data_IF_613379620490
#
_entry.id   IF_613379620490
#
_cell.length_a   1.000
_cell.length_b   1.000
_cell.length_c   1.000
_cell.angle_alpha   90.00
_cell.angle_beta   90.00
_cell.angle_gamma   90.00
#
_symmetry.space_group_name_H-M   'P 1'
#
loop_
_entity.id
_entity.type
_entity.pdbx_description
1 polymer ?
#
# COMPACT_ATOMS: atom_id res chain seq x y z
N UNK A 1 -10.29 2.71 1.06
CA UNK A 1 -9.64 4.15 1.67
C UNK A 1 -8.05 3.93 1.62
N UNK A 2 -7.74 5.44 1.71
CA UNK A 2 -5.91 5.40 1.56
C UNK A 2 -5.12 4.33 2.54
N UNK A 3 -5.61 4.56 3.85
CA UNK A 3 -4.67 3.29 4.44
C UNK A 3 -5.11 2.08 4.23
N UNK A 4 -5.70 1.79 3.38
CA UNK A 4 -6.03 0.02 3.03
C UNK A 4 -5.47 -0.45 2.63
N UNK A 5 -4.52 -1.67 3.53
CA UNK A 5 -3.36 -2.92 2.68
C UNK A 5 -4.59 -3.63 1.63
N UNK A 6 -3.91 -4.43 0.94
CA UNK A 6 -4.22 -5.75 0.08
C UNK A 6 -4.89 -6.72 1.00
N UNK A 7 -4.46 -6.89 2.44
CA UNK A 7 -5.00 -8.21 2.73
C UNK A 7 -6.51 -7.65 3.48
N UNK A 8 -6.61 -6.06 4.01
CA UNK A 8 -7.62 -6.13 4.52
C UNK A 8 -8.64 -5.46 3.41
N UNK A 9 -8.67 -5.37 2.57
CA UNK A 9 -9.46 -4.89 1.28
C UNK A 9 -9.56 -6.56 0.86
N UNK A 10 -9.08 -7.18 0.60
CA UNK A 10 -9.44 -9.00 0.22
C UNK A 10 -10.41 -9.60 1.24
N UNK A 11 -10.06 -9.38 2.72
CA UNK A 11 -11.16 -9.61 3.83
C UNK A 11 -12.34 -9.57 3.83
N UNK A 12 -12.06 -7.79 3.10
CA UNK A 12 -13.58 -7.19 3.27
C UNK A 12 -14.48 -7.66 1.53
N UNK A 13 -13.66 -7.88 0.57
CA UNK A 13 -14.31 -8.36 -0.93
C UNK A 13 -14.77 -9.92 -0.09
N UNK A 14 -13.76 -10.57 0.60
CA UNK A 14 -14.32 -11.89 0.90
C UNK A 14 -15.80 -12.27 1.53
N UNK A 15 -15.67 -11.73 2.73
CA UNK A 15 -17.51 -11.41 2.91
C UNK A 15 -18.30 -10.96 2.64
N UNK A 16 -18.29 -10.05 1.65
CA UNK A 16 -19.31 -9.27 0.95
C UNK A 16 -19.46 -10.22 -0.81
N UNK A 17 -18.56 -11.07 -0.97
CA UNK A 17 -18.80 -12.19 -1.96
C UNK A 17 -19.16 -13.37 -1.17
N UNK A 18 -19.07 -13.57 -0.08
CA UNK A 18 -19.62 -14.39 0.50
C UNK A 18 -21.24 -14.54 0.96
N UNK A 19 -21.93 -12.74 1.11
CA UNK A 19 -23.13 -12.33 0.96
C UNK A 19 -23.92 -12.58 -0.52
N UNK A 20 -23.42 -11.87 -1.22
CA UNK A 20 -23.80 -11.88 -2.65
C UNK A 20 -23.91 -13.50 -3.53
N UNK A 21 -22.97 -14.43 -2.75
CA UNK A 21 -23.05 -15.29 -3.34
C UNK A 21 -24.54 -16.46 -2.88
N UNK A 22 -24.84 -15.96 -1.36
CA UNK A 22 -25.64 -16.93 -0.75
C UNK A 22 -27.18 -15.99 -1.57
N UNK A 23 -27.51 -14.63 -1.44
CA UNK A 23 -28.22 -14.12 -2.60
C UNK A 23 -28.40 -14.65 -3.62
N UNK A 24 -27.43 -14.99 -4.53
CA UNK A 24 -27.46 -15.45 -5.75
C UNK A 24 -28.03 -16.71 -6.09
N UNK A 25 -28.18 -17.48 -4.64
CA UNK A 25 -28.08 -19.28 -4.71
C UNK A 25 -29.79 -19.76 -5.39
N UNK A 26 -31.20 -18.76 -4.34
CA UNK A 26 -32.20 -18.55 -5.02
C UNK A 26 -32.78 -18.65 -6.40
N UNK A 27 -31.77 -17.82 -7.17
CA UNK A 27 -31.67 -16.81 -8.72
C UNK A 27 -31.05 -18.33 -9.42
N UNK A 28 -30.24 -18.57 -8.92
CA UNK A 28 -29.45 -19.73 -9.52
C UNK A 28 -30.01 -21.06 -9.27
N UNK A 29 -31.21 -21.45 -8.39
CA UNK A 29 -32.03 -22.66 -8.61
C UNK A 29 -33.03 -22.05 -9.34
N UNK A 30 -33.83 -21.07 -9.82
CA UNK A 30 -34.90 -21.08 -10.11
C UNK A 30 -34.66 -20.58 -11.83
N UNK A 31 -33.17 -20.51 -12.06
CA UNK A 31 -33.21 -20.02 -13.53
C UNK A 31 -32.84 -21.62 -13.95
N UNK A 32 -32.83 -23.05 -13.12
CA UNK A 32 -32.97 -24.47 -13.47
C UNK A 32 -31.89 -25.12 -14.59
N UNK A 33 -31.74 -25.91 -15.08
CA UNK A 33 -31.05 -26.78 -15.75
C UNK A 33 -31.53 -26.40 -17.14
N UNK A 34 -30.93 -26.64 -18.40
CA UNK A 34 -31.22 -26.29 -19.47
C UNK A 34 -29.41 -25.35 -20.42
N UNK A 35 -29.89 -25.53 -21.41
CA UNK A 35 -28.46 -24.40 -22.34
C UNK A 35 -27.96 -23.55 -21.65
N UNK A 36 -27.01 -23.11 -21.69
CA UNK A 36 -25.81 -22.26 -21.37
C UNK A 36 -26.51 -20.35 -21.76
N UNK A 37 -26.69 -20.62 -22.59
CA UNK A 37 -27.30 -18.95 -23.95
C UNK A 37 -28.93 -19.04 -22.65
N UNK A 38 -29.57 -20.09 -22.52
CA UNK A 38 -31.13 -19.86 -22.01
C UNK A 38 -30.88 -19.21 -20.56
N UNK A 39 -30.19 -19.79 -19.61
CA UNK A 39 -29.72 -19.91 -18.46
C UNK A 39 -29.29 -18.68 -18.08
N UNK A 40 -27.96 -18.12 -18.42
CA UNK A 40 -27.83 -17.07 -19.06
C UNK A 40 -28.73 -15.81 -18.53
N UNK A 41 -29.96 -16.02 -19.21
CA UNK A 41 -30.72 -15.17 -19.31
C UNK A 41 -32.08 -14.97 -18.49
N UNK A 42 -32.11 -16.43 -18.26
CA UNK A 42 -33.10 -16.39 -16.89
C UNK A 42 -32.38 -15.90 -15.83
N UNK A 43 -30.76 -15.66 -16.14
CA UNK A 43 -29.87 -15.23 -14.61
C UNK A 43 -30.38 -13.72 -14.70
N UNK A 44 -30.33 -13.05 -15.44
CA UNK A 44 -30.24 -11.63 -15.97
C UNK A 44 -28.63 -10.95 -16.38
N UNK A 45 -28.13 -12.08 -16.66
CA UNK A 45 -26.32 -11.68 -16.66
C UNK A 45 -26.07 -11.02 -18.55
N UNK A 46 -25.28 -10.05 -17.84
CA UNK A 46 -24.92 -8.94 -18.49
C UNK A 46 -23.37 -9.52 -19.15
N UNK A 47 -23.40 -9.24 -20.78
CA UNK A 47 -22.24 -9.80 -20.98
C UNK A 47 -20.99 -8.78 -20.68
N UNK A 48 -19.95 -8.70 -20.12
CA UNK A 48 -19.07 -7.44 -20.02
C UNK A 48 -18.57 -7.45 -21.02
N UNK A 49 -18.66 -5.86 -21.57
CA UNK A 49 -18.04 -5.75 -22.60
C UNK A 49 -16.70 -5.20 -22.89
N UNK A 50 -15.82 -5.09 -24.28
CA UNK A 50 -14.43 -5.16 -24.46
C UNK A 50 -13.73 -3.73 -24.32
N UNK A 51 -14.73 -2.84 -24.30
CA UNK A 51 -14.41 -1.07 -23.70
C UNK A 51 -13.67 -1.14 -22.66
N UNK A 52 -12.57 -0.55 -22.76
CA UNK A 52 -11.69 -0.18 -21.22
C UNK A 52 -11.13 -1.38 -20.64
N UNK A 53 -11.07 -2.42 -21.33
CA UNK A 53 -10.30 -3.81 -20.37
C UNK A 53 -8.86 -3.93 -20.57
N UNK A 54 -7.95 -3.96 -19.61
CA UNK A 54 -6.86 -4.17 -19.20
C UNK A 54 -6.17 -5.09 -18.60
N UNK A 55 -5.29 -5.69 -19.22
CA UNK A 55 -4.75 -6.63 -18.39
C UNK A 55 -4.11 -6.75 -17.19
N UNK A 56 -4.22 -7.12 -16.41
CA UNK A 56 -2.77 -7.08 -14.89
C UNK A 56 -2.10 -8.23 -15.52
N UNK A 57 -0.45 -8.34 -15.22
CA UNK A 57 0.37 -8.56 -16.00
C UNK A 57 0.41 -9.60 -14.30
N UNK A 58 0.93 -11.13 -14.23
CA UNK A 58 1.46 -11.75 -13.13
C UNK A 58 2.74 -10.51 -12.13
N UNK A 59 2.89 -10.65 -11.23
CA UNK A 59 3.71 -9.69 -10.46
C UNK A 59 5.02 -10.79 -10.71
N UNK A 60 6.33 -9.59 -10.21
CA UNK A 60 7.77 -10.37 -10.53
C UNK A 60 8.19 -10.41 -9.09
N UNK A 61 9.31 -10.80 -8.65
CA UNK A 61 9.80 -10.54 -7.26
C UNK A 61 10.53 -8.57 -8.06
N UNK A 62 11.02 -8.68 -8.91
CA UNK A 62 11.07 -6.78 -9.00
C UNK A 62 9.98 -6.18 -8.44
N UNK A 63 8.90 -6.27 -8.71
CA UNK A 63 7.74 -5.19 -8.41
C UNK A 63 8.01 -5.35 -7.36
N UNK A 64 8.65 -5.67 -6.03
CA UNK A 64 8.22 -5.59 -4.77
C UNK A 64 9.15 -5.15 -4.10
N UNK A 65 9.98 -4.50 -5.06
CA UNK A 65 11.18 -3.78 -4.41
C UNK A 65 10.70 -2.07 -5.01
N UNK A 66 10.75 -1.65 -4.10
CA UNK A 66 10.68 -0.36 -3.65
C UNK A 66 12.00 0.73 -4.12
N UNK A 67 11.48 1.55 -5.16
CA UNK A 67 12.06 2.26 -5.59
C UNK A 67 11.73 3.67 -5.24
N UNK A 68 12.76 4.23 -4.07
CA UNK A 68 12.47 5.42 -3.36
C UNK A 68 12.67 7.04 -4.37
N UNK A 69 13.11 6.69 -5.89
CA UNK A 69 12.96 7.96 -6.90
C UNK A 69 11.63 8.50 -7.00
N UNK A 70 10.54 7.43 -7.37
CA UNK A 70 9.38 7.43 -6.93
C UNK A 70 8.09 8.12 -6.47
N UNK A 71 7.21 9.14 -6.66
CA UNK A 71 6.49 9.95 -5.83
C UNK A 71 6.27 8.87 -4.51
N UNK A 72 5.97 9.80 -3.22
CA UNK A 72 6.05 8.90 -1.77
C UNK A 72 4.09 8.49 -1.75
N UNK A 73 3.42 8.83 -2.93
CA UNK A 73 2.15 8.36 -3.09
C UNK A 73 1.95 7.11 -3.77
N UNK A 74 2.83 7.46 -4.72
CA UNK A 74 3.30 5.76 -5.68
C UNK A 74 3.58 4.86 -5.03
N UNK A 75 4.82 4.82 -3.99
CA UNK A 75 5.57 4.09 -3.14
C UNK A 75 4.93 3.79 -2.05
N UNK A 76 3.65 4.73 -1.57
CA UNK A 76 2.44 4.13 -0.70
C UNK A 76 1.80 2.69 -0.93
N UNK A 77 1.09 3.27 -2.42
CA UNK A 77 0.03 2.62 -3.44
C UNK A 77 0.89 0.99 -3.62
N UNK A 78 2.16 0.90 -3.68
CA UNK A 78 3.03 0.00 -3.66
C UNK A 78 2.79 -0.76 -2.25
N UNK A 79 2.94 -0.26 -1.39
CA UNK A 79 3.50 -0.93 0.09
C UNK A 79 2.07 -1.83 0.14
N UNK A 80 1.12 -0.65 0.49
CA UNK A 80 -0.23 -1.40 0.52
C UNK A 80 -1.04 -2.54 -0.37
N UNK A 81 -0.74 -1.93 -1.73
CA UNK A 81 -1.46 -2.61 -2.65
C UNK A 81 -0.45 -4.30 -2.48
N UNK A 82 1.19 -4.35 -2.90
CA UNK A 82 1.73 -5.26 -2.24
C UNK A 82 1.87 -6.01 -1.02
N UNK A 83 1.23 -5.66 -0.32
CA UNK A 83 1.10 -6.00 1.29
C UNK A 83 0.79 -7.70 1.12
N UNK A 84 1.65 -8.23 2.46
CA UNK A 84 3.03 -7.78 3.22
C UNK A 84 4.51 -7.68 2.03
N UNK A 85 4.39 -7.84 1.08
CA UNK A 85 4.99 -7.91 -0.16
C UNK A 85 6.32 -7.21 -0.36
N UNK A 86 6.19 -5.69 -0.18
CA UNK A 86 6.95 -4.40 -0.46
C UNK A 86 8.36 -4.63 0.49
N UNK A 87 9.69 -4.23 -0.06
CA UNK A 87 10.65 -4.58 0.29
C UNK A 87 11.43 -3.34 0.26
N UNK A 88 12.34 -2.98 0.89
CA UNK A 88 13.38 -2.09 0.78
C UNK A 88 14.98 -2.35 1.04
N UNK A 89 15.87 -2.30 1.26
CA UNK A 89 17.20 -2.04 2.05
C UNK A 89 17.33 -1.42 3.03
N UNK A 90 17.78 -2.41 4.14
CA UNK A 90 18.57 -1.62 5.33
C UNK A 90 20.16 -1.86 5.96
N UNK A 91 21.08 -1.00 5.64
CA UNK A 91 22.43 -1.44 5.87
C UNK A 91 22.53 -3.12 5.57
N UNK A 92 22.18 -3.17 4.34
CA UNK A 92 22.34 -4.42 3.73
C UNK A 92 21.72 -5.77 4.06
N UNK A 93 20.42 -5.46 5.02
CA UNK A 93 19.23 -6.46 4.94
C UNK A 93 18.25 -6.22 4.11
N UNK A 94 17.41 -7.03 4.26
CA UNK A 94 15.75 -6.83 3.62
C UNK A 94 15.25 -5.81 4.89
N UNK A 95 14.55 -4.72 4.42
CA UNK A 95 13.57 -4.43 5.42
C UNK A 95 12.11 -4.69 4.62
N UNK A 96 10.94 -5.31 5.36
CA UNK A 96 9.71 -5.32 4.51
C UNK A 96 8.68 -3.96 4.82
N UNK A 97 8.54 -2.95 4.37
CA UNK A 97 7.56 -2.11 5.14
C UNK A 97 5.95 -2.45 4.66
N UNK A 98 5.30 -2.54 5.37
CA UNK A 98 4.03 -3.12 6.09
C UNK A 98 2.85 -2.32 6.23
N UNK A 99 3.28 -1.10 7.08
CA UNK A 99 2.37 0.49 6.68
C UNK A 99 3.25 1.80 6.77
N UNK A 100 2.52 2.61 5.99
CA UNK A 100 3.28 3.77 5.21
C UNK A 100 2.32 4.70 5.09
N UNK A 101 2.20 5.68 5.47
CA UNK A 101 1.94 7.36 5.15
C UNK A 101 2.40 8.43 4.19
N UNK A 102 1.80 9.15 2.65
CA UNK A 102 2.21 10.25 2.63
C UNK A 102 1.69 10.89 3.09
N UNK A 103 2.94 11.82 2.87
CA UNK A 103 2.85 13.09 3.70
C UNK A 103 2.73 13.97 2.44
N UNK A 104 1.27 14.12 2.30
CA UNK A 104 0.77 15.29 1.42
C UNK A 104 -0.14 15.78 2.00
N UNK A 105 -0.26 17.44 2.19
CA UNK A 105 -1.48 18.20 2.68
C UNK A 105 -2.53 18.13 2.07
N UNK A 106 -2.50 17.78 0.95
CA UNK A 106 -4.05 17.63 0.68
C UNK A 106 -4.70 16.11 0.59
N UNK A 107 -4.33 15.52 1.06
CA UNK A 107 -4.90 14.26 1.37
C UNK A 107 -5.12 14.22 3.14
N UNK A 108 -4.85 15.14 3.68
CA UNK A 108 -4.63 15.15 4.88
C UNK A 108 -5.72 14.33 6.13
N UNK A 109 -6.75 14.35 5.29
CA UNK A 109 -8.29 13.87 5.79
C UNK A 109 -8.41 12.78 5.93
N UNK A 110 -7.55 11.50 4.65
CA UNK A 110 -7.31 10.71 4.44
C UNK A 110 -6.05 9.98 5.12
N UNK A 111 -5.37 10.67 6.21
CA UNK A 111 -4.33 10.22 6.84
C UNK A 111 -5.28 9.88 8.32
N UNK A 112 -3.89 8.93 9.14
CA UNK A 112 -4.21 8.84 10.45
C UNK A 112 -4.15 10.52 11.37
N UNK A 113 -4.38 10.94 12.42
CA UNK A 113 -4.17 12.33 13.20
C UNK A 113 -2.91 12.50 12.94
N UNK A 114 -1.47 11.51 13.29
CA UNK A 114 -0.48 11.80 13.70
C UNK A 114 0.02 11.91 11.89
N UNK A 115 -0.52 11.42 11.07
CA UNK A 115 -0.21 11.69 9.78
C UNK A 115 -0.33 12.65 9.31
N UNK A 116 -1.51 13.11 9.80
CA UNK A 116 -2.32 14.76 9.38
C UNK A 116 -1.22 15.73 9.83
N UNK A 117 -0.93 15.42 11.12
CA UNK A 117 0.21 16.00 11.82
C UNK A 117 1.07 16.64 11.25
N UNK A 118 1.56 15.43 10.60
CA UNK A 118 2.95 15.44 9.68
C UNK A 118 2.86 16.04 8.58
N UNK A 119 1.64 15.44 7.92
CA UNK A 119 1.81 16.53 7.08
C UNK A 119 1.67 17.97 6.89
N UNK A 120 0.88 18.04 7.65
CA UNK A 120 1.03 19.72 8.13
C UNK A 120 2.54 20.53 8.11
N UNK A 121 3.33 19.73 8.96
CA UNK A 121 5.18 19.68 9.20
C UNK A 121 6.35 19.73 7.75
N UNK A 122 5.75 18.20 7.27
CA UNK A 122 7.18 17.71 6.43
C UNK A 122 6.35 17.84 4.94
N UNK A 123 4.66 18.07 4.92
CA UNK A 123 4.24 17.66 4.02
C UNK A 123 3.95 18.72 2.85
N UNK A 124 4.44 18.59 1.14
CA UNK A 124 4.59 19.05 0.19
C UNK A 124 2.93 19.60 -0.32
N UNK A 125 2.74 20.62 -0.68
CA UNK A 125 1.23 21.32 -1.41
C UNK A 125 1.14 20.23 -2.63
N UNK A 126 2.48 20.12 -3.25
CA UNK A 126 2.10 18.78 -4.01
C UNK A 126 2.82 17.75 -4.14
N UNK A 127 1.92 16.47 -4.37
CA UNK A 127 2.90 15.67 -4.74
C UNK A 127 3.93 15.25 -5.47
N UNK A 128 4.27 16.23 -6.63
CA UNK A 128 5.03 16.23 -7.37
C UNK A 128 6.24 17.62 -7.11
N UNK A 129 6.33 18.20 -6.18
CA UNK A 129 7.21 19.39 -5.62
C UNK A 129 8.64 18.90 -5.08
N UNK A 130 9.58 19.17 -5.27
CA UNK A 130 10.81 19.05 -5.07
C UNK A 130 11.21 18.54 -3.86
N UNK A 131 11.59 17.17 -3.90
CA UNK A 131 11.72 16.04 -2.47
C UNK A 131 12.58 17.03 -1.17
N UNK A 132 12.52 17.06 -0.52
CA UNK A 132 13.38 17.82 1.33
C UNK A 132 15.06 16.99 0.87
N UNK A 133 15.45 16.57 0.02
CA UNK A 133 16.61 15.58 0.12
C UNK A 133 16.74 14.43 -0.65
N UNK A 134 17.87 13.59 -0.80
CA UNK A 134 17.84 12.52 -1.68
C UNK A 134 17.25 11.21 -1.43
N UNK A 135 16.21 10.66 -2.34
CA UNK A 135 15.50 9.59 -1.93
C UNK A 135 15.47 8.49 -1.33
N UNK A 136 15.69 8.37 -0.72
CA UNK A 136 15.65 6.71 0.95
C UNK A 136 16.37 7.18 2.14
N UNK A 137 16.40 8.66 1.85
CA UNK A 137 17.29 9.49 3.11
C UNK A 137 16.22 9.62 4.06
N UNK A 138 16.57 9.30 5.38
CA UNK A 138 15.90 9.37 6.98
C UNK A 138 15.62 10.96 7.11
N UNK A 139 14.83 11.69 6.88
CA UNK A 139 14.51 12.88 7.02
C UNK A 139 14.35 13.28 8.44
N UNK A 140 13.48 12.37 9.03
CA UNK A 140 13.12 12.73 10.76
C UNK A 140 12.86 11.46 11.39
N UNK A 141 13.27 11.07 12.69
CA UNK A 141 13.33 10.18 13.87
C UNK A 141 11.09 10.75 14.64
N UNK A 142 10.25 10.43 14.45
CA UNK A 142 9.20 10.39 15.12
C UNK A 142 9.14 9.67 16.06
N UNK A 143 9.60 9.30 17.39
CA UNK A 143 9.50 8.60 18.14
C UNK A 143 8.47 7.36 18.41
N UNK A 144 7.19 7.96 18.11
CA UNK A 144 5.90 7.60 18.72
C UNK A 144 5.24 6.80 17.23
N UNK A 145 6.03 7.50 16.01
CA UNK A 145 5.50 7.60 14.73
C UNK A 145 6.19 7.00 13.77
N UNK A 146 7.39 6.76 13.79
CA UNK A 146 8.23 5.76 12.84
C UNK A 146 9.28 6.74 12.29
N UNK A 147 9.38 6.55 10.73
CA UNK A 147 11.06 7.33 10.30
C UNK A 147 9.77 8.06 8.80
N UNK A 148 10.45 9.16 9.09
CA UNK A 148 9.83 10.50 7.94
C UNK A 148 11.05 10.19 6.58
N UNK A 149 10.83 9.57 5.62
CA UNK A 149 11.54 9.69 4.58
C UNK A 149 11.74 9.96 3.20
N UNK A 150 12.49 10.20 2.82
CA UNK A 150 12.20 11.37 1.21
C UNK A 150 12.24 10.32 0.44
N UNK A 151 11.60 10.67 -0.79
CA UNK A 151 11.01 10.18 -1.95
C UNK A 151 11.10 11.10 -2.88
N UNK A 152 10.93 10.23 -4.27
CA UNK A 152 11.03 11.31 -5.46
C UNK A 152 9.89 12.52 -5.51
N UNK A 153 9.20 12.58 -4.24
CA UNK A 153 8.33 13.68 -4.16
C UNK A 153 7.79 14.39 -2.62
N UNK A 154 6.46 14.15 -1.94
CA UNK A 154 6.34 13.68 -1.00
C UNK A 154 7.05 13.49 -0.02
N UNK A 155 7.54 13.10 0.93
CA UNK A 155 7.70 12.14 2.13
C UNK A 155 6.78 11.13 2.70
N UNK A 156 7.63 9.74 3.28
CA UNK A 156 6.79 9.15 3.38
C UNK A 156 7.38 8.49 4.61
N UNK A 157 5.75 8.81 5.84
CA UNK A 157 6.28 8.60 6.73
C UNK A 157 6.29 6.66 6.55
N UNK A 158 7.21 5.55 7.29
CA UNK A 158 7.10 4.69 7.59
C UNK A 158 6.99 3.94 9.39
N UNK A 159 5.77 3.64 8.95
CA UNK A 159 5.18 3.55 10.36
C UNK A 159 5.61 1.98 10.83
N UNK A 160 5.25 0.82 10.44
CA UNK A 160 5.42 -0.33 10.21
C UNK A 160 6.71 -1.02 8.98
N UNK A 161 7.44 -1.90 9.75
CA UNK A 161 8.27 -2.45 9.05
C UNK A 161 9.10 -4.29 9.79
N UNK A 162 9.35 -4.89 8.95
CA UNK A 162 10.20 -5.86 10.08
C UNK A 162 11.64 -6.09 8.85
N UNK A 163 12.67 -6.02 9.77
CA UNK A 163 13.82 -5.92 9.81
C UNK A 163 14.04 -7.92 9.08
N UNK A 164 15.08 -8.10 8.14
CA UNK A 164 15.35 -9.71 8.63
C UNK A 164 15.76 -10.34 9.28
N UNK A 165 14.99 -11.27 9.73
CA UNK A 165 15.01 -11.84 10.76
C UNK A 165 14.58 -11.84 12.05
N UNK A 166 13.84 -10.62 12.31
CA UNK A 166 13.36 -10.15 13.34
C UNK A 166 11.57 -10.05 12.93
N UNK A 167 11.12 -9.76 13.99
CA UNK A 167 9.04 -9.69 13.86
C UNK A 167 8.86 -8.16 13.79
N UNK A 168 7.95 -7.77 13.01
CA UNK A 168 7.01 -7.22 12.63
C UNK A 168 6.57 -6.38 14.01
N UNK A 169 7.43 -4.66 13.40
CA UNK A 169 7.38 -3.68 14.87
C UNK A 169 6.97 -2.13 14.25
N UNK A 170 6.42 -1.43 15.20
CA UNK A 170 6.19 -0.15 14.60
C UNK A 170 6.42 0.88 15.77
N UNK A 171 6.94 2.40 15.24
CA UNK A 171 6.80 3.25 16.22
C UNK A 171 8.57 3.11 16.71
N UNK A 172 8.45 3.82 18.07
CA UNK A 172 9.60 3.15 18.72
C UNK A 172 10.84 2.14 18.50
N UNK A 173 9.84 1.06 18.67
CA UNK A 173 10.54 -0.33 18.37
C UNK A 173 11.02 -0.64 17.14
N UNK A 174 10.46 0.05 16.20
CA UNK A 174 10.91 -0.20 14.58
C UNK A 174 12.15 0.68 14.99
N UNK A 175 12.36 2.32 14.99
CA UNK A 175 13.54 3.02 15.19
C UNK A 175 14.31 2.28 15.62
N UNK A 176 14.45 1.80 17.11
CA UNK A 176 15.11 1.19 17.72
C UNK A 176 15.62 -0.36 17.09
N UNK A 177 14.71 -1.29 16.54
CA UNK A 177 15.02 -2.30 15.68
C UNK A 177 16.05 -2.44 14.79
N UNK A 178 15.50 -0.73 14.25
CA UNK A 178 17.22 -0.60 12.51
C UNK A 178 18.39 -0.04 13.00
N UNK A 179 18.51 0.90 14.64
CA UNK A 179 18.84 1.79 14.99
C UNK A 179 19.02 2.64 13.92
N UNK A 180 17.81 3.73 13.72
CA UNK A 180 17.80 4.58 12.44
C UNK A 180 18.44 5.91 13.56
N UNK A 181 18.76 6.76 12.55
CA UNK A 181 19.82 8.29 13.01
C UNK A 181 18.83 8.64 11.67
N UNK A 182 18.67 9.73 11.65
CA UNK A 182 18.48 11.10 10.61
C UNK A 182 19.95 11.24 9.60
N UNK A 183 19.61 10.85 8.23
CA UNK A 183 20.34 11.13 7.37
C UNK A 183 20.61 9.72 6.85
N UNK A 184 20.65 8.38 7.49
CA UNK A 184 20.63 7.46 7.28
C UNK A 184 19.92 7.11 5.99
N UNK A 185 20.37 5.95 4.85
CA UNK A 185 19.59 5.66 3.50
C UNK A 185 19.03 4.40 3.44
N UNK A 186 17.62 4.27 3.05
CA UNK A 186 16.82 3.03 3.02
C UNK A 186 17.47 2.86 1.14
N UNK A 187 17.67 1.68 0.58
CA UNK A 187 17.32 1.35 -1.03
C UNK A 187 18.94 1.59 -1.46
N UNK A 188 19.86 1.74 -0.60
CA UNK A 188 21.22 1.86 -0.77
C UNK A 188 21.75 0.38 -0.87
N UNK A 189 22.40 -0.21 -2.13
CA UNK A 189 23.31 -1.24 -2.51
C UNK A 189 24.34 -1.03 -1.68
N UNK A 190 24.90 -2.14 -0.73
CA UNK A 190 26.42 -1.67 -0.15
C UNK A 190 27.21 -1.71 -0.97
#
# INVERSE_FOLDING_TARGET
GLLENAQTLGQRLSQLTAQLFVQALPRIEAAGPGPEPERLQRLGVRVQGDEGLTLARLLTKDDFSIDWSQPGLAIHRNVMGLYPGAVSSWQGKRLKLLATEPLVRRLADQLSPEGSALAARWGLTDATADPPGPPGTVLAIEPDHGLVIASGGCPLLLREGQLEGKRACSGQTLIQQLGAAAGDRLGATA
#
